data_IF_076575133407
#
_entry.id   IF_076575133407
#
_cell.length_a   1.000
_cell.length_b   1.000
_cell.length_c   1.000
_cell.angle_alpha   90.00
_cell.angle_beta   90.00
_cell.angle_gamma   90.00
#
_symmetry.space_group_name_H-M   'P 1'
#
loop_
_entity.id
_entity.type
_entity.pdbx_description
1 polymer ?
#
# COMPACT_ATOMS: atom_id res chain seq x y z
N UNK A 1 9.22 -6.44 -0.96
CA UNK A 1 10.98 -5.94 -1.45
C UNK A 1 11.41 -6.44 -2.85
N UNK A 2 12.60 -6.80 -3.49
CA UNK A 2 13.00 -6.58 -4.89
C UNK A 2 12.98 -5.30 -5.49
N UNK A 3 12.19 -4.31 -5.21
CA UNK A 3 12.71 -2.94 -5.73
C UNK A 3 13.03 -2.31 -4.61
N UNK A 4 14.04 -1.66 -4.58
CA UNK A 4 14.98 -0.75 -3.11
C UNK A 4 14.08 0.87 -3.38
N UNK A 5 13.07 0.54 -2.69
CA UNK A 5 12.13 1.79 -2.64
C UNK A 5 11.04 1.18 -1.71
N UNK A 6 10.18 2.53 -1.36
CA UNK A 6 9.10 2.48 -0.80
C UNK A 6 7.90 2.50 -1.49
N UNK A 7 6.71 1.31 -1.68
CA UNK A 7 5.47 2.34 -2.18
C UNK A 7 4.32 1.19 -1.26
N UNK A 8 3.37 1.81 -1.10
CA UNK A 8 2.00 1.45 -0.62
C UNK A 8 0.90 1.95 -1.41
N UNK A 9 0.38 0.73 -2.35
CA UNK A 9 -0.80 0.99 -3.19
C UNK A 9 -2.12 1.34 -2.08
N UNK A 10 -2.94 1.97 -2.62
CA UNK A 10 -4.47 2.33 -2.23
C UNK A 10 -5.12 1.33 -1.82
N UNK A 11 -6.17 0.77 -1.44
CA UNK A 11 -6.71 -0.48 -1.08
C UNK A 11 -7.36 -0.99 -2.91
N UNK A 12 -7.11 -2.32 -3.27
CA UNK A 12 -7.53 -2.45 -3.97
C UNK A 12 -8.93 -3.77 -3.98
N UNK A 13 -10.33 -3.28 -4.33
CA UNK A 13 -11.25 -3.77 -4.27
C UNK A 13 -10.74 -5.22 -4.95
N UNK A 14 -11.95 -6.23 -4.43
CA UNK A 14 -11.78 -7.43 -5.11
C UNK A 14 -12.75 -7.18 -6.46
N UNK A 15 -12.79 -7.95 -7.16
CA UNK A 15 -13.95 -8.45 -8.43
C UNK A 15 -15.18 -8.22 -8.04
N UNK A 16 -15.94 -8.14 -9.37
CA UNK A 16 -17.07 -7.82 -8.53
C UNK A 16 -17.79 -9.34 -8.27
N UNK A 17 -18.69 -9.63 -7.62
CA UNK A 17 -19.25 -11.06 -7.64
C UNK A 17 -18.11 -11.87 -6.82
N UNK A 18 -16.98 -11.36 -6.77
CA UNK A 18 -16.12 -12.58 -5.65
C UNK A 18 -16.20 -12.46 -3.92
N UNK A 19 -15.91 -13.52 -3.35
CA UNK A 19 -15.65 -13.48 -2.04
C UNK A 19 -14.49 -12.73 -1.76
N UNK A 20 -13.72 -12.54 -2.24
CA UNK A 20 -12.58 -11.61 -2.37
C UNK A 20 -12.87 -10.19 -1.16
N UNK A 21 -11.33 -10.19 -0.27
CA UNK A 21 -11.30 -8.99 0.72
C UNK A 21 -10.74 -8.08 -0.27
N UNK A 22 -10.74 -6.49 0.22
CA UNK A 22 -9.44 -5.42 -0.22
C UNK A 22 -8.05 -5.75 0.21
N UNK A 23 -7.27 -5.06 -0.46
CA UNK A 23 -5.65 -5.84 -0.44
C UNK A 23 -5.01 -4.39 -0.18
N UNK A 24 -4.23 -4.17 0.13
CA UNK A 24 -3.15 -2.88 0.24
C UNK A 24 -1.94 -3.96 0.24
N UNK A 25 -1.57 -3.01 -1.19
CA UNK A 25 -0.14 -3.73 -1.63
C UNK A 25 1.10 -3.03 -0.70
N UNK A 26 2.25 -3.29 -0.45
CA UNK A 26 2.83 -2.78 0.22
C UNK A 26 4.61 -3.41 -0.52
N UNK A 27 5.36 -2.55 -0.96
CA UNK A 27 6.80 -2.66 -1.67
C UNK A 27 7.92 -1.89 -0.21
N UNK A 28 8.06 -2.69 0.50
CA UNK A 28 9.28 -2.20 1.32
C UNK A 28 10.47 -3.07 0.71
N UNK A 29 11.42 -2.33 0.66
CA UNK A 29 12.54 -3.20 -0.30
C UNK A 29 14.02 -1.73 -0.12
N UNK A 30 13.72 -0.82 0.89
CA UNK A 30 14.81 0.10 1.04
C UNK A 30 15.43 0.03 2.21
N UNK A 31 15.65 -1.58 2.75
CA UNK A 31 16.35 -1.75 3.99
C UNK A 31 17.95 -1.71 3.93
N UNK A 32 18.52 -1.27 2.86
CA UNK A 32 19.96 -0.87 2.74
C UNK A 32 21.03 -1.35 1.87
N UNK A 33 20.30 -1.15 0.36
CA UNK A 33 20.72 -1.26 -0.63
C UNK A 33 20.60 -0.27 -1.47
N UNK A 34 21.40 -0.07 -2.84
CA UNK A 34 21.08 1.16 -3.23
C UNK A 34 19.60 1.53 -3.46
N UNK A 35 19.18 2.76 -3.59
CA UNK A 35 17.33 2.95 -3.90
C UNK A 35 17.38 3.36 -5.38
N UNK A 36 16.17 3.02 -5.61
CA UNK A 36 15.60 2.88 -6.93
C UNK A 36 14.51 3.87 -7.03
N UNK A 37 14.35 4.60 -7.97
CA UNK A 37 13.82 5.97 -8.33
C UNK A 37 12.34 5.49 -8.44
N UNK A 38 11.33 5.72 -8.04
CA UNK A 38 10.05 6.02 -7.99
C UNK A 38 9.07 6.89 -8.97
N UNK A 39 8.48 6.53 -9.92
CA UNK A 39 7.40 7.01 -10.63
C UNK A 39 6.32 7.09 -9.80
N UNK A 40 5.45 7.77 -9.10
CA UNK A 40 4.47 7.95 -8.42
C UNK A 40 2.79 8.08 -9.72
N UNK A 41 1.96 7.35 -9.01
CA UNK A 41 0.82 7.01 -9.92
C UNK A 41 -0.62 7.32 -9.19
N UNK A 42 -1.10 7.24 -9.37
CA UNK A 42 -2.87 7.74 -9.10
C UNK A 42 -3.06 6.35 -8.31
N UNK A 43 -2.64 5.16 -8.01
CA UNK A 43 -2.67 4.01 -7.44
C UNK A 43 -1.81 4.26 -6.06
N UNK A 44 -0.81 4.59 -6.07
CA UNK A 44 0.01 4.52 -5.08
C UNK A 44 -0.57 5.96 -3.40
N UNK A 45 -1.32 5.29 -2.45
CA UNK A 45 -1.21 6.25 -1.35
C UNK A 45 0.26 6.96 -0.57
N UNK A 46 1.47 5.91 -1.03
CA UNK A 46 2.55 6.76 -0.88
C UNK A 46 3.16 6.05 -1.50
N UNK A 47 4.74 6.16 -1.90
CA UNK A 47 5.71 6.21 -2.84
C UNK A 47 6.90 7.26 -2.84
N UNK A 48 8.14 6.30 -2.04
CA UNK A 48 8.90 7.09 -1.97
C UNK A 48 10.34 6.28 -2.25
N UNK A 49 11.49 7.32 -2.58
CA UNK A 49 13.10 6.80 -2.83
C UNK A 49 14.03 7.39 -1.48
N UNK A 50 13.53 6.12 -0.52
CA UNK A 50 14.25 6.40 0.83
C UNK A 50 14.48 5.08 1.33
N UNK A 51 15.16 4.87 2.66
CA UNK A 51 15.37 3.96 3.44
C UNK A 51 14.76 3.84 4.47
N UNK A 52 14.23 2.69 4.90
CA UNK A 52 12.80 2.85 5.46
C UNK A 52 12.75 0.98 6.26
N UNK A 53 11.81 1.22 7.28
CA UNK A 53 11.35 -0.71 7.71
C UNK A 53 9.53 -0.27 8.14
N UNK A 54 8.79 -1.23 8.42
CA UNK A 54 7.64 -1.09 8.17
C UNK A 54 7.92 -1.31 10.25
N UNK A 55 6.93 -0.73 10.68
CA UNK A 55 6.29 -1.68 11.73
C UNK A 55 5.07 -1.53 11.85
N UNK A 56 4.83 -2.89 12.36
CA UNK A 56 2.98 -3.38 12.25
C UNK A 56 2.69 -3.60 13.54
N UNK A 57 1.66 -2.64 14.42
CA UNK A 57 0.92 -3.26 15.24
C UNK A 57 -0.55 -3.65 15.43
N UNK A 58 -0.69 -4.63 15.92
CA UNK A 58 -2.16 -5.18 15.60
C UNK A 58 -2.54 -5.69 17.10
N UNK A 59 -3.73 -4.79 17.41
CA UNK A 59 -4.81 -4.90 18.63
C UNK A 59 -5.61 -4.82 18.62
N UNK A 60 -6.45 -6.22 19.10
CA UNK A 60 -7.45 -6.13 18.74
C UNK A 60 -8.14 -6.73 17.21
N UNK A 61 -9.26 -4.99 17.13
CA UNK A 61 -9.42 -5.26 15.59
C UNK A 61 -8.84 -3.87 14.82
N UNK A 62 -7.60 -3.74 15.32
CA UNK A 62 -7.47 -2.89 14.89
C UNK A 62 -5.47 -3.06 14.33
N UNK A 63 -5.57 -2.56 12.99
CA UNK A 63 -4.00 -2.84 12.47
C UNK A 63 -3.51 -0.94 12.52
N UNK A 64 -2.22 -1.41 12.95
CA UNK A 64 -1.59 0.14 12.80
C UNK A 64 -0.18 0.09 11.63
N UNK A 65 0.29 0.39 10.81
CA UNK A 65 1.17 0.62 10.14
C UNK A 65 2.17 1.65 10.02
N UNK A 66 3.25 1.80 10.67
CA UNK A 66 3.99 3.33 9.99
C UNK A 66 5.29 2.61 9.62
N UNK A 67 5.50 3.72 8.60
CA UNK A 67 7.08 3.54 7.89
C UNK A 67 7.89 4.46 8.06
N UNK A 68 8.99 3.93 9.05
CA UNK A 68 9.79 4.73 9.79
C UNK A 68 11.21 4.62 9.22
N UNK A 69 11.61 6.27 8.77
CA UNK A 69 13.28 6.44 7.91
C UNK A 69 14.24 5.82 8.69
N UNK A 70 15.42 5.99 8.33
CA UNK A 70 16.33 5.84 9.04
C UNK A 70 16.86 7.06 10.19
N UNK A 71 16.37 8.54 10.24
CA UNK A 71 16.36 9.18 11.25
C UNK A 71 15.17 8.80 12.31
N UNK A 72 14.16 8.15 12.46
CA UNK A 72 13.21 7.37 13.31
C UNK A 72 12.29 8.69 12.80
N UNK A 73 11.81 9.08 11.67
CA UNK A 73 11.05 9.51 11.61
C UNK A 73 9.60 8.90 10.59
N UNK A 74 8.36 8.67 11.36
CA UNK A 74 7.35 8.24 10.77
C UNK A 74 6.99 9.14 9.09
N UNK A 75 7.24 8.33 8.22
CA UNK A 75 6.93 9.06 6.37
C UNK A 75 6.14 8.43 6.17
N UNK A 76 5.13 7.67 6.52
CA UNK A 76 4.09 6.65 6.27
C UNK A 76 2.72 6.38 7.39
N UNK A 77 1.91 6.40 7.47
CA UNK A 77 1.27 5.82 7.79
C UNK A 77 -0.43 5.07 7.38
N UNK A 78 -0.84 4.23 8.22
CA UNK A 78 -2.20 3.61 7.62
C UNK A 78 -3.02 2.89 9.02
N UNK A 79 -3.99 2.95 8.81
CA UNK A 79 -4.93 2.20 10.21
C UNK A 79 -6.11 1.87 9.31
N UNK A 80 -6.06 0.15 9.33
CA UNK A 80 -7.37 -0.79 9.66
C UNK A 80 -7.84 -0.59 10.74
N UNK A 81 -9.52 -0.71 10.39
CA UNK A 81 -10.01 -1.66 11.53
C UNK A 81 -11.01 -2.54 11.08
N UNK A 82 -10.90 -3.45 11.51
CA UNK A 82 -12.02 -4.71 11.43
C UNK A 82 -12.94 -5.23 12.19
N UNK A 83 -14.31 -4.67 12.06
CA UNK A 83 -15.40 -5.00 12.76
C UNK A 83 -16.20 -6.01 12.59
N UNK A 84 -16.71 -7.07 12.84
CA UNK A 84 -17.25 -7.92 12.08
C UNK A 84 -17.38 -8.42 11.02
N UNK A 85 -16.14 -8.32 10.56
CA UNK A 85 -15.91 -8.34 8.98
C UNK A 85 -15.72 -7.56 8.17
N UNK A 86 -16.16 -5.97 8.85
CA UNK A 86 -15.98 -4.93 8.64
C UNK A 86 -15.25 -4.34 8.29
N UNK A 87 -14.41 -3.36 6.94
CA UNK A 87 -13.07 -2.66 6.95
C UNK A 87 -14.07 -1.22 7.41
N UNK A 88 -13.19 -0.56 8.23
CA UNK A 88 -13.24 1.27 8.39
C UNK A 88 -13.50 1.78 6.56
N UNK A 89 -14.87 2.80 6.95
CA UNK A 89 -15.03 3.52 5.94
C UNK A 89 -14.03 4.51 5.15
N UNK A 90 -12.85 4.76 6.13
CA UNK A 90 -11.43 6.01 6.05
C UNK A 90 -11.00 5.14 4.77
N UNK A 91 -10.62 3.46 5.63
CA UNK A 91 -9.71 2.54 4.36
C UNK A 91 -10.07 2.28 2.66
N UNK A 92 -12.02 2.00 3.08
CA UNK A 92 -12.38 2.11 2.03
C UNK A 92 -12.43 2.71 0.90
N UNK A 93 -12.88 4.17 1.68
CA UNK A 93 -13.33 5.44 1.05
C UNK A 93 -12.35 5.72 -0.24
N UNK A 94 -10.54 5.36 -0.20
CA UNK A 94 -9.31 5.22 -0.94
C UNK A 94 -9.43 4.22 -1.92
N UNK A 95 -10.21 3.19 -2.36
CA UNK A 95 -10.04 1.98 -2.29
C UNK A 95 -10.66 2.44 -4.37
N UNK A 96 -9.43 1.25 -4.94
CA UNK A 96 -9.69 1.49 -6.25
C UNK A 96 -10.42 -0.10 -6.99
N UNK A 97 -11.22 -0.14 -7.71
CA UNK A 97 -11.32 -1.16 -8.54
C UNK A 97 -10.44 -2.03 -8.87
N UNK A 98 -10.54 -3.17 -8.93
CA UNK A 98 -9.43 -3.99 -9.67
C UNK A 98 -9.52 -3.69 -11.04
N UNK A 99 -10.30 -3.54 -12.10
CA UNK A 99 -11.06 -3.95 -13.17
C UNK A 99 -9.92 -2.41 -13.56
N UNK A 100 -9.56 -1.14 -12.98
CA UNK A 100 -9.13 0.09 -13.09
C UNK A 100 -7.43 -0.22 -13.02
N UNK A 101 -6.81 -0.83 -12.04
CA UNK A 101 -5.87 -1.17 -12.08
C UNK A 101 -5.14 -2.19 -13.61
N UNK A 102 -6.11 -3.56 -13.83
CA UNK A 102 -6.10 -4.06 -14.92
C UNK A 102 -5.50 -3.24 -15.81
N UNK A 103 -6.83 -2.02 -16.44
CA UNK A 103 -6.74 -1.37 -17.35
C UNK A 103 -5.61 -0.20 -17.82
N UNK A 104 -4.98 0.08 -16.61
CA UNK A 104 -3.57 0.64 -16.29
C UNK A 104 -2.24 -0.27 -16.95
N UNK A 105 -2.46 -1.48 -16.25
CA UNK A 105 -1.48 -2.14 -16.57
C UNK A 105 -1.63 -2.24 -18.34
N UNK A 106 -2.50 -2.99 -18.71
CA UNK A 106 -2.94 -2.97 -19.69
C UNK A 106 -2.25 -1.84 -21.19
N UNK A 107 -2.00 -0.56 -20.56
CA UNK A 107 -1.74 0.74 -21.24
C UNK A 107 -0.12 0.63 -21.13
N UNK A 108 0.24 0.67 -20.07
CA UNK A 108 1.58 0.42 -19.93
C UNK A 108 2.24 -0.43 -20.56
N UNK A 109 1.56 -1.63 -20.65
CA UNK A 109 2.63 -2.77 -21.90
C UNK A 109 2.39 -2.40 -23.39
N UNK A 110 1.08 -1.75 -23.44
CA UNK A 110 1.35 -0.84 -25.05
C UNK A 110 2.67 -0.12 -25.28
N UNK A 111 2.91 0.44 -24.59
CA UNK A 111 3.92 1.63 -24.68
C UNK A 111 5.62 1.00 -24.66
#
# INVERSE_FOLDING_TARGET
GHSHQYERFRPIAPAPGTDGSFVTYVTSGGGGAELYDVKPCLYHASAKKIHHFCLFHIKGNKLTMDTIDIDGKIIDHLEITKTDGRLNKQYLWTAVPMEEIRRYQELKRKQ
#
